data_IF_280855739490
#
_entry.id   IF_280855739490
#
_cell.length_a   1.000
_cell.length_b   1.000
_cell.length_c   1.000
_cell.angle_alpha   90.00
_cell.angle_beta   90.00
_cell.angle_gamma   90.00
#
_symmetry.space_group_name_H-M   'P 1'
#
loop_
_entity.id
_entity.type
_entity.pdbx_description
1 polymer ?
#
# COMPACT_ATOMS: atom_id res chain seq x y z
N UNK A 1 6.61 -19.07 -16.55
CA UNK A 1 5.30 -19.24 -17.17
C UNK A 1 4.17 -18.99 -16.12
N UNK A 2 3.20 -18.34 -17.06
CA UNK A 2 2.50 -17.40 -15.94
C UNK A 2 1.05 -18.47 -16.02
N UNK A 3 1.00 -18.64 -14.67
CA UNK A 3 0.26 -19.90 -14.52
C UNK A 3 -1.30 -19.14 -14.19
N UNK A 4 -1.77 -19.66 -15.71
CA UNK A 4 -3.54 -19.09 -15.40
C UNK A 4 -3.93 -19.07 -13.82
N UNK A 5 -4.34 -17.90 -13.70
CA UNK A 5 -5.00 -17.15 -12.59
C UNK A 5 -6.45 -17.25 -12.12
N UNK A 6 -7.13 -17.69 -13.20
CA UNK A 6 -8.73 -17.88 -12.91
C UNK A 6 -8.63 -19.06 -14.10
N UNK A 7 -9.62 -20.17 -13.95
CA UNK A 7 -10.19 -21.18 -14.72
C UNK A 7 -11.72 -21.58 -14.58
N UNK A 8 -12.34 -21.32 -15.65
CA UNK A 8 -13.52 -22.04 -15.63
C UNK A 8 -13.47 -23.33 -15.56
N UNK A 9 -14.04 -24.02 -15.47
CA UNK A 9 -14.51 -25.05 -15.17
C UNK A 9 -15.50 -25.82 -16.22
N UNK A 10 -15.22 -26.34 -17.01
CA UNK A 10 -16.82 -26.84 -17.59
C UNK A 10 -17.50 -27.73 -17.07
N UNK A 11 -18.93 -27.07 -17.01
CA UNK A 11 -20.07 -27.56 -16.37
C UNK A 11 -20.00 -26.87 -14.69
N UNK A 12 -19.47 -25.63 -14.41
CA UNK A 12 -19.31 -25.36 -13.16
C UNK A 12 -20.30 -24.08 -13.46
N UNK A 13 -20.86 -23.92 -12.08
CA UNK A 13 -21.53 -22.93 -12.35
C UNK A 13 -21.10 -21.67 -11.06
N UNK A 14 -19.09 -21.75 -11.23
CA UNK A 14 -18.76 -20.87 -10.09
C UNK A 14 -17.26 -20.77 -10.74
N UNK A 15 -16.77 -19.38 -10.37
CA UNK A 15 -15.61 -19.22 -10.57
C UNK A 15 -14.32 -18.94 -9.79
N UNK A 16 -13.40 -19.69 -10.10
CA UNK A 16 -12.00 -19.56 -8.76
C UNK A 16 -11.27 -18.86 -9.53
N UNK A 17 -10.92 -17.56 -8.69
CA UNK A 17 -9.69 -16.78 -8.47
C UNK A 17 -8.75 -17.06 -7.80
N UNK A 18 -7.40 -16.86 -8.36
CA UNK A 18 -6.37 -17.78 -7.49
C UNK A 18 -5.57 -16.65 -6.97
N UNK A 19 -5.79 -15.40 -7.72
CA UNK A 19 -4.73 -13.91 -7.28
C UNK A 19 -4.63 -13.51 -5.87
N UNK A 20 -4.10 -13.78 -5.42
CA UNK A 20 -3.99 -13.53 -4.06
C UNK A 20 -4.31 -11.51 -3.73
N UNK A 21 -4.44 -10.78 -4.79
CA UNK A 21 -4.24 -8.97 -4.55
C UNK A 21 -6.08 -8.90 -4.92
N UNK A 22 -6.53 -10.13 -5.71
CA UNK A 22 -7.96 -9.80 -6.13
C UNK A 22 -9.31 -8.95 -5.25
N UNK A 23 -9.07 -9.90 -4.25
CA UNK A 23 -9.68 -9.46 -2.89
C UNK A 23 -9.51 -8.06 -2.39
N UNK A 24 -8.51 -7.69 -2.29
CA UNK A 24 -7.87 -6.19 -1.78
C UNK A 24 -8.49 -5.11 -2.96
N UNK A 25 -7.99 -5.29 -4.05
CA UNK A 25 -8.16 -4.49 -5.12
C UNK A 25 -9.86 -4.30 -5.65
N UNK A 26 -10.77 -5.55 -5.22
CA UNK A 26 -12.04 -5.30 -5.00
C UNK A 26 -12.88 -5.04 -3.93
N UNK A 27 -11.63 -4.24 -2.63
CA UNK A 27 -12.15 -3.83 -1.53
C UNK A 27 -13.45 -4.73 -0.89
N UNK A 28 -13.19 -6.14 -0.83
CA UNK A 28 -14.12 -7.35 -0.46
C UNK A 28 -12.93 -7.89 0.67
N UNK A 29 -11.94 -7.99 0.55
CA UNK A 29 -10.61 -8.72 1.39
C UNK A 29 -10.58 -7.72 2.82
N UNK A 30 -10.57 -9.15 3.61
CA UNK A 30 -10.66 -8.75 5.39
C UNK A 30 -9.33 -8.12 6.11
N UNK A 31 -9.29 -6.45 6.56
CA UNK A 31 -8.31 -6.30 6.91
C UNK A 31 -8.21 -6.85 8.37
N UNK A 32 -7.20 -6.82 8.94
CA UNK A 32 -7.26 -7.24 10.64
C UNK A 32 -7.71 -6.13 11.71
N UNK A 33 -9.13 -6.52 12.13
CA UNK A 33 -9.53 -5.62 13.17
C UNK A 33 -9.48 -6.16 13.99
N UNK A 34 -9.75 -5.44 15.10
CA UNK A 34 -9.40 -5.02 16.65
C UNK A 34 -8.00 -4.40 17.08
N UNK A 35 -7.59 -4.81 18.26
CA UNK A 35 -5.97 -4.23 18.82
C UNK A 35 -6.10 -2.24 18.77
N UNK A 36 -7.23 -2.24 19.08
CA UNK A 36 -7.59 -0.95 19.26
C UNK A 36 -6.96 -0.03 20.02
N UNK A 37 -6.75 -0.54 21.47
CA UNK A 37 -5.64 -0.15 22.03
C UNK A 37 -3.93 0.05 21.74
N UNK A 38 -3.36 -0.83 20.78
CA UNK A 38 -2.00 -1.41 20.11
C UNK A 38 -2.06 0.32 19.47
N UNK A 39 -0.88 0.92 19.28
CA UNK A 39 0.16 1.25 18.41
C UNK A 39 0.90 0.73 18.04
N UNK A 40 1.44 0.27 16.91
CA UNK A 40 0.78 1.31 15.50
C UNK A 40 -0.75 -0.01 14.99
N UNK A 41 -1.55 1.03 14.96
CA UNK A 41 -2.97 0.12 14.20
C UNK A 41 -2.46 -0.79 13.22
N UNK A 42 -2.77 -1.94 13.46
CA UNK A 42 -3.00 -3.44 12.86
C UNK A 42 -4.24 -3.50 11.59
N UNK A 43 -4.83 -2.75 11.48
CA UNK A 43 -6.42 -2.53 9.98
C UNK A 43 -5.84 -1.43 8.73
N UNK A 44 -4.75 -2.52 8.27
CA UNK A 44 -4.17 -2.16 6.97
C UNK A 44 -4.12 -3.61 5.59
N UNK A 45 -4.24 -3.66 4.45
CA UNK A 45 -3.86 -4.28 3.24
C UNK A 45 -2.05 -4.15 3.13
N UNK A 46 -1.87 -3.22 2.58
CA UNK A 46 -0.64 -1.90 2.61
C UNK A 46 -0.38 -1.07 3.95
N UNK A 47 0.51 -0.62 4.31
CA UNK A 47 1.31 -0.11 4.78
C UNK A 47 2.69 0.03 4.55
N UNK A 48 3.21 1.53 4.72
CA UNK A 48 4.40 2.85 4.28
C UNK A 48 5.22 2.77 5.62
N UNK A 49 5.89 1.57 5.61
CA UNK A 49 7.29 1.58 6.53
C UNK A 49 8.66 2.07 6.39
N UNK A 50 8.81 3.53 7.27
CA UNK A 50 10.08 4.26 7.10
C UNK A 50 10.97 3.65 8.55
N UNK A 51 12.15 3.16 8.02
CA UNK A 51 13.01 2.95 8.82
C UNK A 51 14.41 3.82 8.45
N UNK A 52 14.65 4.43 9.55
CA UNK A 52 15.89 5.72 9.75
C UNK A 52 17.07 4.94 10.74
N UNK A 53 17.90 4.22 9.96
CA UNK A 53 19.35 4.65 10.54
C UNK A 53 19.76 5.67 10.71
N UNK A 54 21.54 6.07 11.77
CA UNK A 54 22.05 6.92 11.51
C UNK A 54 22.65 7.14 9.78
N UNK A 55 23.02 6.61 9.36
CA UNK A 55 23.21 6.12 7.81
C UNK A 55 22.88 6.53 6.68
N UNK A 56 21.69 5.22 7.09
CA UNK A 56 20.92 4.89 5.87
C UNK A 56 19.28 5.03 6.59
N UNK A 57 18.87 5.27 4.97
CA UNK A 57 16.86 5.59 5.38
C UNK A 57 15.95 4.55 3.92
N UNK A 58 15.47 3.74 5.01
CA UNK A 58 14.99 2.61 3.88
C UNK A 58 13.25 2.72 4.36
N UNK A 59 12.92 2.60 2.96
CA UNK A 59 11.13 2.74 2.87
C UNK A 59 11.05 1.38 2.13
N UNK A 60 9.16 0.47 2.90
CA UNK A 60 9.33 -0.30 2.77
C UNK A 60 7.74 -0.18 2.53
N UNK A 61 6.95 -1.10 1.18
CA UNK A 61 5.94 -1.61 1.47
C UNK A 61 5.42 -2.55 2.34
N UNK A 62 5.04 -2.74 3.01
CA UNK A 62 4.59 -4.06 4.03
C UNK A 62 2.65 -4.07 4.08
N UNK A 63 3.07 -5.75 3.42
CA UNK A 63 1.77 -6.66 3.41
C UNK A 63 1.49 -6.86 5.17
N UNK A 64 -0.07 -7.14 5.17
CA UNK A 64 0.06 -7.77 6.64
C UNK A 64 -0.18 -9.19 6.43
N UNK A 65 0.10 -9.64 5.75
CA UNK A 65 0.30 -11.04 5.50
C UNK A 65 1.52 -11.88 4.82
N UNK A 66 1.76 -11.02 3.84
CA UNK A 66 3.03 -11.59 2.85
C UNK A 66 4.33 -10.59 3.46
N UNK A 67 4.52 -9.83 4.64
CA UNK A 67 5.34 -8.86 4.74
C UNK A 67 5.68 -7.72 4.06
N UNK A 68 6.87 -7.29 3.36
CA UNK A 68 7.48 -6.68 2.30
C UNK A 68 7.58 -6.93 1.08
N UNK A 69 6.40 -5.87 0.15
CA UNK A 69 6.53 -6.34 -1.15
C UNK A 69 7.32 -5.42 -2.01
N UNK A 70 8.04 -3.84 -1.40
CA UNK A 70 8.69 -3.11 -2.14
C UNK A 70 9.64 -2.77 -0.83
N UNK A 71 10.44 -3.17 -1.26
CA UNK A 71 11.76 -2.42 -0.38
C UNK A 71 12.64 -1.19 -1.52
N UNK A 72 13.07 0.13 -1.03
CA UNK A 72 14.01 0.90 -1.30
C UNK A 72 14.67 1.38 -0.22
N UNK A 73 16.07 1.75 -0.24
CA UNK A 73 17.23 1.89 0.83
C UNK A 73 17.79 2.66 -0.27
N UNK A 74 18.49 3.87 0.59
CA UNK A 74 19.86 4.60 0.13
C UNK A 74 20.57 3.94 0.66
N UNK A 75 20.78 3.01 0.54
CA UNK A 75 22.29 1.84 0.89
C UNK A 75 22.19 1.42 -0.79
N UNK A 76 20.54 0.99 -0.99
CA UNK A 76 21.20 0.10 -2.84
C UNK A 76 22.06 1.51 -3.62
N UNK A 77 23.39 0.53 -4.54
CA UNK A 77 24.56 1.18 -5.10
C UNK A 77 23.83 2.19 -6.10
N UNK A 78 22.71 2.08 -6.79
CA UNK A 78 21.40 2.36 -7.94
C UNK A 78 21.64 3.74 -7.06
N UNK A 79 20.69 4.20 -6.19
CA UNK A 79 20.63 5.27 -5.34
C UNK A 79 22.01 6.06 -4.77
N UNK A 80 23.12 5.21 -4.15
CA UNK A 80 24.13 5.58 -3.08
C UNK A 80 24.90 6.71 -4.15
N UNK A 81 25.24 5.83 -5.32
CA UNK A 81 25.92 6.84 -6.73
C UNK A 81 25.69 8.33 -6.69
N UNK A 82 24.19 8.62 -6.51
CA UNK A 82 23.85 9.57 -6.74
C UNK A 82 23.74 10.50 -5.71
N UNK A 83 23.93 10.41 -4.24
CA UNK A 83 23.74 10.58 -3.28
C UNK A 83 24.88 10.76 -2.62
N UNK A 84 25.14 12.29 -1.98
CA UNK A 84 26.53 12.47 -1.14
C UNK A 84 26.27 11.90 0.01
N UNK A 85 24.94 12.19 1.05
CA UNK A 85 24.66 11.14 2.20
C UNK A 85 23.29 10.47 1.88
N UNK A 86 23.30 9.57 2.83
CA UNK A 86 21.78 8.44 2.63
C UNK A 86 21.02 9.25 3.62
N UNK A 87 21.43 10.12 4.50
CA UNK A 87 20.28 10.85 5.36
C UNK A 87 20.15 12.25 5.24
N UNK A 88 20.31 12.73 4.30
CA UNK A 88 20.05 14.17 4.05
C UNK A 88 18.73 13.83 3.62
N UNK A 89 18.18 15.53 3.03
CA UNK A 89 17.02 15.90 3.13
C UNK A 89 16.63 15.25 1.36
N UNK A 90 17.78 15.83 0.37
CA UNK A 90 17.87 15.19 -0.82
C UNK A 90 17.75 13.66 -0.66
N UNK A 91 18.63 13.03 -0.10
CA UNK A 91 18.00 11.35 0.27
C UNK A 91 16.81 10.86 0.32
N UNK A 92 16.02 11.34 1.40
CA UNK A 92 14.41 11.22 1.15
C UNK A 92 13.81 11.64 -0.04
N UNK A 93 14.26 12.68 -0.63
CA UNK A 93 13.87 12.97 -1.60
C UNK A 93 13.67 12.58 -2.92
N UNK A 94 14.92 12.22 -3.08
CA UNK A 94 15.36 10.80 -4.41
C UNK A 94 14.57 9.45 -3.52
N UNK A 95 14.69 9.10 -2.55
CA UNK A 95 14.36 7.99 -2.35
C UNK A 95 12.70 7.32 -2.35
N UNK A 96 11.83 9.25 -1.97
CA UNK A 96 10.51 8.78 -2.38
C UNK A 96 10.11 8.69 -3.55
N UNK A 97 10.91 9.46 -4.68
CA UNK A 97 10.75 9.34 -6.25
C UNK A 97 10.58 7.53 -6.42
N UNK A 98 11.75 7.41 -6.22
CA UNK A 98 11.75 5.63 -6.37
C UNK A 98 11.19 4.88 -5.81
N UNK A 99 11.02 5.34 -4.68
CA UNK A 99 10.16 4.16 -4.28
C UNK A 99 8.53 4.36 -4.47
N UNK A 100 8.39 5.27 -4.92
CA UNK A 100 7.02 5.71 -5.32
C UNK A 100 6.84 5.12 -7.22
N UNK A 101 7.60 5.45 -7.94
CA UNK A 101 8.08 4.37 -9.24
C UNK A 101 7.99 3.10 -9.02
N UNK A 102 8.41 2.64 -8.10
CA UNK A 102 8.47 1.34 -7.78
C UNK A 102 7.01 0.69 -7.54
N UNK A 103 6.36 1.12 -6.91
CA UNK A 103 4.91 1.05 -5.97
C UNK A 103 4.30 1.11 -6.94
N UNK A 104 4.09 2.39 -8.52
CA UNK A 104 3.50 2.55 -9.26
C UNK A 104 3.70 1.01 -10.49
N UNK A 105 5.10 0.82 -10.89
CA UNK A 105 5.04 -0.29 -11.47
C UNK A 105 4.34 -1.67 -11.02
N UNK A 106 4.71 -1.69 -9.58
CA UNK A 106 3.87 -2.92 -8.65
C UNK A 106 2.69 -2.96 -9.24
N UNK A 107 2.20 -1.81 -9.50
CA UNK A 107 0.68 -1.54 -9.58
C UNK A 107 -0.47 -1.09 -8.26
N UNK A 108 0.25 -0.85 -7.67
CA UNK A 108 0.21 -0.53 -5.57
C UNK A 108 -0.27 1.27 -5.83
N UNK A 109 -0.99 1.70 -5.53
CA UNK A 109 -1.37 2.78 -5.50
C UNK A 109 -2.20 3.68 -4.19
N UNK A 110 -2.49 2.86 -3.14
CA UNK A 110 -3.08 2.81 -2.22
C UNK A 110 -2.61 2.30 -1.09
N UNK A 111 -2.12 3.01 -0.42
CA UNK A 111 -1.57 2.65 1.43
C UNK A 111 -1.20 3.19 2.62
N UNK A 112 -1.63 2.76 3.39
CA UNK A 112 -2.09 3.44 4.80
C UNK A 112 -0.50 4.08 5.40
N UNK A 113 -0.56 5.25 5.97
CA UNK A 113 0.53 5.76 6.19
C UNK A 113 0.59 6.15 7.59
N UNK A 114 1.34 5.50 8.71
CA UNK A 114 0.97 5.64 10.13
C UNK A 114 2.20 7.07 10.45
N UNK A 115 3.13 7.36 9.54
CA UNK A 115 4.29 8.25 9.81
C UNK A 115 3.83 9.67 10.58
N UNK A 116 4.62 9.78 12.06
CA UNK A 116 3.94 11.23 12.11
C UNK A 116 5.07 12.35 11.92
N UNK A 117 4.71 12.66 10.71
CA UNK A 117 5.88 14.00 9.97
C UNK A 117 5.29 15.03 10.61
N UNK A 118 6.63 16.02 10.86
CA UNK A 118 6.98 16.87 11.35
C UNK A 118 6.58 17.73 10.31
N UNK A 119 6.79 19.07 10.59
CA UNK A 119 5.97 20.23 9.30
C UNK A 119 7.24 20.45 9.68
N UNK A 120 7.63 20.97 7.84
CA UNK A 120 9.21 21.15 7.37
C UNK A 120 9.88 19.98 7.60
N UNK A 121 10.06 18.80 8.33
CA UNK A 121 11.21 17.57 8.40
C UNK A 121 11.50 16.94 7.24
N UNK A 122 12.51 15.98 7.17
CA UNK A 122 12.70 15.01 6.23
C UNK A 122 11.52 14.12 5.90
N UNK A 123 11.20 13.82 6.84
CA UNK A 123 9.73 12.99 6.60
C UNK A 123 8.58 13.36 6.11
N UNK A 124 8.11 14.81 6.42
CA UNK A 124 7.17 15.21 5.97
C UNK A 124 7.38 15.72 4.15
N UNK A 125 9.01 15.83 3.91
CA UNK A 125 9.42 15.98 2.42
C UNK A 125 9.31 14.60 1.26
N UNK A 126 9.46 13.67 2.34
CA UNK A 126 9.37 12.40 1.74
C UNK A 126 7.57 11.45 1.56
N UNK A 127 6.67 12.30 1.95
CA UNK A 127 5.46 12.17 2.36
C UNK A 127 4.44 13.06 1.01
N UNK A 128 5.21 14.00 1.32
CA UNK A 128 5.05 14.95 -0.14
C UNK A 128 5.29 14.68 -0.92
N UNK A 129 6.16 14.24 -1.38
CA UNK A 129 6.42 13.83 -2.95
C UNK A 129 5.84 12.25 -3.16
N UNK A 130 5.86 11.25 -2.00
CA UNK A 130 4.73 10.62 -2.54
C UNK A 130 3.63 10.52 -2.51
N UNK A 131 2.94 11.38 -2.22
CA UNK A 131 1.39 12.17 -2.76
C UNK A 131 1.54 12.48 -4.05
N UNK A 132 2.49 13.57 -4.04
CA UNK A 132 2.67 14.29 -5.31
C UNK A 132 2.57 13.55 -6.42
N UNK A 133 3.21 12.13 -6.46
CA UNK A 133 3.40 11.16 -7.13
C UNK A 133 2.16 10.25 -7.46
N UNK A 134 1.57 10.30 -7.26
CA UNK A 134 -0.17 9.74 -7.09
C UNK A 134 -0.33 9.04 -6.27
N UNK A 135 0.50 8.16 -5.39
CA UNK A 135 -0.07 6.94 -4.37
C UNK A 135 -0.77 8.03 -2.85
N UNK A 136 -1.84 7.21 -3.02
CA UNK A 136 -2.77 7.57 -2.32
C UNK A 136 -2.38 7.18 -0.63
N UNK A 137 -2.18 7.93 0.35
CA UNK A 137 -1.62 7.40 2.17
C UNK A 137 -2.18 7.45 2.66
N UNK A 138 -3.92 7.05 2.65
CA UNK A 138 -4.81 6.29 2.62
C UNK A 138 -5.11 5.41 1.75
N UNK A 139 -5.66 3.93 2.47
CA UNK A 139 -6.49 2.92 1.89
C UNK A 139 -7.72 3.49 1.91
N UNK A 140 -8.60 2.57 1.08
CA UNK A 140 -10.25 2.81 0.79
C UNK A 140 -10.66 1.85 1.99
N UNK A 141 -11.80 2.24 2.51
CA UNK A 141 -12.80 1.12 3.23
C UNK A 141 -13.29 -0.21 3.09
N UNK A 142 -13.25 -0.76 3.42
CA UNK A 142 -14.01 -2.14 3.03
C UNK A 142 -15.13 -2.50 2.76
N UNK A 143 -15.44 -2.87 2.21
CA UNK A 143 -16.80 -2.83 1.64
C UNK A 143 -17.55 -4.38 2.38
N UNK A 144 -18.62 -3.95 3.24
CA UNK A 144 -19.15 -4.61 4.02
C UNK A 144 -20.49 -5.04 3.47
N UNK A 145 -20.36 -6.31 3.77
CA UNK A 145 -22.19 -6.77 3.10
C UNK A 145 -23.47 -5.41 3.96
N UNK A 146 -24.59 -5.16 3.54
CA UNK A 146 -25.55 -4.58 3.52
C UNK A 146 -26.54 -5.23 4.79
N UNK A 147 -26.64 -5.16 6.01
CA UNK A 147 -27.50 -5.77 6.49
C UNK A 147 -28.18 -5.47 6.72
N UNK A 148 -30.18 -6.06 7.20
CA UNK A 148 -31.28 -5.35 6.95
C UNK A 148 -31.50 -4.42 7.79
N UNK A 149 -30.80 -4.41 8.90
CA UNK A 149 -31.26 -2.94 9.87
C UNK A 149 -30.18 -2.05 9.45
N UNK A 150 -29.02 -1.77 8.09
CA UNK A 150 -28.75 -0.74 7.93
C UNK A 150 -29.03 -0.10 7.23
N UNK A 151 -28.84 1.31 7.38
CA UNK A 151 -30.27 2.69 7.28
C UNK A 151 -29.59 2.86 5.77
N UNK A 152 -28.14 2.90 4.97
CA UNK A 152 -28.11 3.31 3.90
C UNK A 152 -27.48 2.17 3.44
N UNK A 153 -27.79 2.16 2.44
CA UNK A 153 -27.50 0.77 1.58
C UNK A 153 -26.45 1.45 -0.11
N UNK A 154 -25.40 0.91 0.08
CA UNK A 154 -24.46 1.36 -0.80
C UNK A 154 -25.23 0.49 -1.99
N UNK A 155 -25.04 1.63 -3.52
CA UNK A 155 -25.34 1.02 -4.39
C UNK A 155 -24.15 -0.70 -4.69
N UNK A 156 -24.38 -1.74 -4.88
CA UNK A 156 -23.51 -2.64 -5.35
C UNK A 156 -22.46 -2.17 -6.20
N UNK A 157 -21.06 -2.56 -6.34
CA UNK A 157 -19.74 -2.23 -6.94
C UNK A 157 -20.18 -2.21 -8.40
N UNK A 158 -20.97 -3.27 -8.94
CA UNK A 158 -21.30 -4.02 -10.09
C UNK A 158 -22.52 -3.94 -10.66
N UNK A 159 -23.31 -3.12 -9.69
CA UNK A 159 -24.77 -2.40 -10.38
C UNK A 159 -24.58 -1.49 -11.08
N UNK A 160 -24.48 -1.52 -12.55
CA UNK A 160 -25.06 -0.48 -13.33
C UNK A 160 -26.31 0.15 -13.30
N UNK A 161 -26.14 1.38 -12.66
CA UNK A 161 -27.56 2.66 -12.70
C UNK A 161 -27.12 3.05 -14.10
N UNK A 162 -28.18 2.80 -15.09
CA UNK A 162 -28.60 3.66 -16.13
C UNK A 162 -28.82 5.30 -15.91
#
# INVERSE_FOLDING_TARGET
>A
KLNETSRVLNDSLYVINRNPRNLERLRVARKTDGYHLEKPTRSFWHRLDLTTSNKYVTARLVHFQNGTIVECSTMEWALKRHLYKGNDYTAYTNLALVFATRCMEVGLTEMRCDLKAAQGGKIGSFVRIVEESGIKLKEPERLRPNYSWDMQRHAKPWEVTE
#
